data_IF_585713973271
#
_entry.id   IF_585713973271
#
_cell.length_a   1.000
_cell.length_b   1.000
_cell.length_c   1.000
_cell.angle_alpha   90.00
_cell.angle_beta   90.00
_cell.angle_gamma   90.00
#
_symmetry.space_group_name_H-M   'P 1'
#
loop_
_entity.id
_entity.type
_entity.pdbx_description
1 polymer ?
#
# COMPACT_ATOMS: atom_id res chain seq x y z
N UNK A 1 18.68 6.66 13.47
CA UNK A 1 17.86 6.14 12.69
C UNK A 1 17.06 7.53 11.97
N UNK A 2 16.56 7.20 11.21
CA UNK A 2 15.62 8.43 10.66
C UNK A 2 15.41 9.66 11.40
N UNK A 3 14.66 9.60 12.70
CA UNK A 3 14.61 10.77 13.76
C UNK A 3 14.80 11.37 13.79
N UNK A 4 16.34 10.57 14.58
CA UNK A 4 17.20 10.98 14.66
C UNK A 4 18.07 12.17 13.67
N UNK A 5 18.26 11.94 12.21
CA UNK A 5 18.82 12.76 11.38
C UNK A 5 18.13 13.58 10.98
N UNK A 6 16.94 13.74 10.89
CA UNK A 6 15.88 14.33 11.17
C UNK A 6 16.06 15.69 12.22
N UNK A 7 16.10 15.56 13.48
CA UNK A 7 16.38 16.13 14.98
C UNK A 7 17.63 16.82 14.64
N UNK A 8 18.78 16.18 14.03
CA UNK A 8 19.68 16.55 14.30
C UNK A 8 20.63 17.91 13.63
N UNK A 9 20.12 18.24 12.32
CA UNK A 9 19.80 18.34 10.99
C UNK A 9 18.75 19.68 11.18
N UNK A 10 18.32 19.40 12.46
CA UNK A 10 17.09 20.92 12.55
C UNK A 10 16.00 21.20 11.23
N UNK A 11 15.62 19.92 10.46
CA UNK A 11 14.82 19.91 9.41
C UNK A 11 13.31 19.92 10.40
N UNK A 12 12.88 21.13 10.52
CA UNK A 12 11.30 21.71 11.01
C UNK A 12 11.04 21.35 9.42
N UNK A 13 9.00 21.45 9.62
CA UNK A 13 8.20 21.57 8.31
C UNK A 13 8.91 22.37 6.91
N UNK A 14 9.35 23.99 7.35
CA UNK A 14 9.92 24.52 6.79
C UNK A 14 10.87 24.47 5.81
N UNK A 15 11.71 23.53 6.59
CA UNK A 15 12.82 23.32 5.36
C UNK A 15 12.26 21.89 5.03
N UNK A 16 11.67 20.96 4.88
CA UNK A 16 10.85 19.55 4.14
C UNK A 16 10.36 20.83 2.85
N UNK A 17 9.58 21.53 3.15
CA UNK A 17 8.81 22.73 2.29
C UNK A 17 9.53 23.13 1.16
N UNK A 18 10.97 23.68 1.73
CA UNK A 18 11.80 23.69 0.42
C UNK A 18 12.49 23.14 -0.16
N UNK A 19 11.89 22.17 0.08
CA UNK A 19 12.94 20.41 -0.82
C UNK A 19 11.63 20.28 -1.71
N UNK A 20 10.68 21.08 -2.00
CA UNK A 20 9.59 20.65 -2.85
C UNK A 20 8.29 19.84 -2.04
N UNK A 21 8.42 19.52 -0.78
CA UNK A 21 7.06 18.30 -0.09
C UNK A 21 6.38 19.89 0.07
N UNK A 22 4.90 19.45 -0.02
CA UNK A 22 3.85 19.94 0.27
C UNK A 22 4.15 19.75 2.01
N UNK A 23 3.23 21.16 2.26
CA UNK A 23 2.97 21.22 3.54
C UNK A 23 2.53 20.33 4.68
N UNK A 24 1.36 19.57 4.11
CA UNK A 24 0.14 18.34 4.87
C UNK A 24 1.56 17.16 4.31
N UNK A 25 2.63 17.28 3.59
CA UNK A 25 3.12 15.50 3.37
C UNK A 25 4.67 15.66 4.81
N UNK A 26 5.52 17.22 4.63
CA UNK A 26 6.32 17.47 5.71
C UNK A 26 5.59 17.55 7.29
N UNK A 27 4.44 17.48 7.50
CA UNK A 27 3.77 17.34 8.69
C UNK A 27 3.85 15.91 8.98
N UNK A 28 3.37 15.30 8.27
CA UNK A 28 2.98 13.44 8.23
C UNK A 28 4.28 13.03 8.41
N UNK A 29 5.55 13.53 8.08
CA UNK A 29 7.11 13.09 8.00
C UNK A 29 7.82 13.35 9.62
N UNK A 30 7.37 14.78 9.92
CA UNK A 30 7.70 15.10 11.04
C UNK A 30 7.02 14.26 12.44
N UNK A 31 5.14 14.48 11.87
CA UNK A 31 4.93 13.59 13.23
C UNK A 31 5.29 12.10 12.94
N UNK A 32 5.85 11.18 12.06
CA UNK A 32 6.26 10.18 12.34
C UNK A 32 7.52 9.99 12.88
N UNK A 33 8.19 10.64 12.58
CA UNK A 33 9.77 10.73 13.12
C UNK A 33 10.15 11.26 14.61
N UNK A 34 8.65 12.10 15.31
CA UNK A 34 8.77 12.37 16.57
C UNK A 34 8.79 10.86 16.81
N UNK A 35 7.40 10.23 16.77
CA UNK A 35 6.82 8.74 17.44
C UNK A 35 7.70 7.84 17.58
N UNK A 36 8.52 7.79 15.84
CA UNK A 36 9.55 6.88 16.11
C UNK A 36 10.89 7.35 17.36
N UNK A 37 11.16 8.64 17.36
CA UNK A 37 12.10 9.07 18.49
C UNK A 37 11.72 9.10 19.57
N UNK A 38 10.78 8.97 19.80
CA UNK A 38 10.20 8.86 21.37
C UNK A 38 9.57 8.03 21.94
N UNK A 39 9.91 6.52 20.86
CA UNK A 39 9.24 5.36 20.95
C UNK A 39 7.81 5.31 20.94
N UNK A 40 6.97 5.59 20.61
CA UNK A 40 5.73 5.68 20.45
C UNK A 40 5.35 5.04 19.43
N UNK A 41 6.10 4.67 18.06
CA UNK A 41 6.10 3.79 17.00
C UNK A 41 7.57 3.42 17.09
N UNK A 42 7.14 1.23 17.77
CA UNK A 42 8.37 0.63 16.96
C UNK A 42 8.55 0.12 16.27
N UNK A 43 9.24 1.19 15.60
CA UNK A 43 9.25 0.93 13.83
C UNK A 43 10.46 -1.01 13.92
N UNK A 44 10.96 -0.86 14.53
CA UNK A 44 11.94 -2.32 14.31
C UNK A 44 10.63 -3.19 14.79
N UNK A 45 9.83 -3.18 15.66
CA UNK A 45 9.00 -4.49 16.24
C UNK A 45 8.26 -4.66 15.33
N UNK A 46 7.68 -3.48 14.39
CA UNK A 46 6.73 -4.05 13.31
C UNK A 46 7.08 -5.04 12.47
N UNK A 47 8.74 -5.61 12.41
CA UNK A 47 8.78 -6.78 11.65
C UNK A 47 8.68 -7.86 11.65
N UNK A 48 8.34 -7.81 13.17
CA UNK A 48 7.79 -9.41 13.90
C UNK A 48 6.39 -9.30 14.12
N UNK A 49 5.65 -8.69 13.44
CA UNK A 49 4.25 -8.59 13.51
C UNK A 49 3.65 -9.82 12.55
N UNK A 50 2.80 -10.02 12.72
CA UNK A 50 1.80 -10.57 11.28
C UNK A 50 1.27 -9.33 10.37
N UNK A 51 0.72 -9.54 9.17
CA UNK A 51 0.43 -8.63 8.04
C UNK A 51 -0.93 -7.93 8.87
N UNK A 52 -1.47 -8.27 9.41
CA UNK A 52 -3.29 -7.88 10.03
C UNK A 52 -2.62 -6.44 11.00
N UNK A 53 -1.42 -7.33 12.07
CA UNK A 53 -1.13 -6.36 12.99
C UNK A 53 -0.40 -4.88 11.87
N UNK A 54 -0.07 -5.60 11.81
CA UNK A 54 1.44 -4.18 10.73
C UNK A 54 1.05 -3.29 10.35
N UNK A 55 -0.22 -3.87 9.38
CA UNK A 55 -0.99 -2.90 8.43
C UNK A 55 -2.08 -1.42 9.36
N UNK A 56 -2.65 -2.56 10.47
CA UNK A 56 -3.44 -2.04 11.20
C UNK A 56 -2.20 -0.55 12.40
N UNK A 57 -1.50 -1.06 12.42
CA UNK A 57 -0.44 -0.14 12.74
C UNK A 57 0.54 0.75 12.06
N UNK A 58 0.51 0.76 10.87
CA UNK A 58 0.65 1.31 9.97
C UNK A 58 0.09 2.51 9.50
N UNK A 59 -1.42 1.85 9.62
CA UNK A 59 -2.36 2.81 9.07
C UNK A 59 -3.44 3.69 10.17
N UNK A 60 -2.71 3.61 11.45
CA UNK A 60 -2.45 4.15 12.30
C UNK A 60 -2.15 5.89 12.32
N UNK A 61 -0.90 5.42 11.74
CA UNK A 61 0.20 7.17 11.40
C UNK A 61 -0.65 7.93 10.24
N UNK A 62 -0.35 9.15 10.70
CA UNK A 62 -1.14 10.39 9.36
C UNK A 62 -0.68 10.26 7.87
N UNK A 63 -1.66 9.98 7.73
CA UNK A 63 -1.18 9.80 6.19
C UNK A 63 -0.60 8.59 5.42
N UNK A 64 -1.25 7.73 6.19
CA UNK A 64 -0.81 6.40 5.52
C UNK A 64 -2.22 5.29 6.19
N UNK A 65 -3.12 5.38 4.62
CA UNK A 65 -3.96 4.84 4.81
C UNK A 65 -3.86 3.18 4.58
N UNK A 66 -4.43 2.05 4.72
CA UNK A 66 -4.85 0.80 4.12
C UNK A 66 -3.83 0.09 3.28
N UNK A 67 -4.62 1.30 2.29
CA UNK A 67 -3.71 0.51 0.88
C UNK A 67 -1.96 0.48 0.82
N UNK A 68 -1.90 2.30 1.17
CA UNK A 68 -0.47 2.58 1.43
C UNK A 68 0.73 1.14 2.38
N UNK A 69 -0.25 0.97 3.79
CA UNK A 69 0.32 -0.56 4.50
C UNK A 69 0.63 -1.26 3.69
N UNK A 70 -0.49 -2.00 3.23
CA UNK A 70 -0.44 -3.19 2.31
C UNK A 70 0.74 -3.52 1.34
N UNK A 71 1.02 -2.03 0.68
CA UNK A 71 1.88 -1.65 -0.43
C UNK A 71 3.17 -1.66 0.55
N UNK A 72 3.78 -1.04 1.76
CA UNK A 72 4.62 -0.82 2.52
C UNK A 72 4.70 -2.75 2.85
N UNK A 73 4.20 -3.07 3.51
CA UNK A 73 4.26 -5.21 3.40
C UNK A 73 5.28 -5.47 2.44
N UNK A 74 4.29 -5.25 1.24
CA UNK A 74 4.36 -5.56 0.18
C UNK A 74 6.31 -5.24 -0.75
N UNK A 75 6.37 -4.39 -0.78
CA UNK A 75 7.55 -3.66 -1.06
C UNK A 75 8.70 -3.78 -0.38
N UNK A 76 8.26 -3.17 0.62
CA UNK A 76 9.58 -2.98 2.07
C UNK A 76 9.78 -4.02 2.76
N UNK A 77 8.61 -4.90 2.93
CA UNK A 77 9.00 -5.65 3.86
C UNK A 77 9.05 -6.91 3.52
N UNK A 78 8.76 -6.92 2.03
CA UNK A 78 8.61 -8.39 0.89
C UNK A 78 7.48 -8.97 1.88
N UNK A 79 6.37 -9.30 2.19
CA UNK A 79 5.69 -10.06 2.80
C UNK A 79 4.98 -10.36 1.51
N UNK A 80 4.80 -12.34 1.66
CA UNK A 80 4.87 -12.90 0.35
C UNK A 80 2.95 -12.65 -0.31
N UNK A 81 1.81 -12.57 1.12
CA UNK A 81 0.96 -13.06 0.63
C UNK A 81 -0.12 -11.42 0.99
N UNK A 82 0.45 -10.66 0.03
CA UNK A 82 -0.17 -9.66 0.06
C UNK A 82 -0.99 -8.85 -1.44
N UNK A 83 -2.41 -8.89 -1.13
CA UNK A 83 -3.22 -9.09 -2.24
C UNK A 83 -4.20 -7.25 -1.42
N UNK A 84 -4.47 -6.52 -1.74
CA UNK A 84 -5.30 -5.21 -1.80
C UNK A 84 -6.52 -5.07 -2.54
N UNK A 85 -7.37 -5.22 -1.58
CA UNK A 85 -9.08 -5.63 -1.81
C UNK A 85 -9.14 -3.28 -2.66
N UNK A 86 -8.70 -2.73 -2.23
CA UNK A 86 -8.92 -1.39 -2.51
C UNK A 86 -7.77 -1.02 -3.55
N UNK A 87 -7.20 -1.80 -4.38
CA UNK A 87 -6.24 -1.35 -5.36
C UNK A 87 -7.23 -1.64 -6.61
N UNK A 88 -7.59 -0.85 -7.15
CA UNK A 88 -7.96 -0.32 -8.68
C UNK A 88 -7.87 -1.36 -9.79
N UNK A 89 -6.23 -1.52 -9.61
CA UNK A 89 -5.24 -2.13 -10.85
C UNK A 89 -5.55 -3.87 -10.77
N UNK A 90 -5.40 -3.94 -9.50
CA UNK A 90 -5.58 -5.34 -9.07
C UNK A 90 -7.20 -5.92 -9.39
N UNK A 91 -8.05 -4.99 -9.43
CA UNK A 91 -9.57 -4.60 -9.39
C UNK A 91 -9.84 -4.94 -10.63
N UNK A 92 -8.95 -4.39 -11.44
CA UNK A 92 -8.93 -4.41 -13.01
C UNK A 92 -8.53 -5.52 -13.69
N UNK A 93 -7.43 -6.34 -13.04
CA UNK A 93 -6.80 -7.30 -13.09
C UNK A 93 -7.50 -8.59 -13.71
N UNK A 94 -7.92 -8.47 -12.22
CA UNK A 94 -8.86 -9.82 -11.44
C UNK A 94 -10.36 -10.08 -12.86
N UNK A 95 -10.98 -8.21 -13.31
CA UNK A 95 -12.04 -8.38 -14.31
C UNK A 95 -11.79 -9.10 -15.49
N UNK A 96 -10.22 -9.01 -15.92
CA UNK A 96 -9.72 -9.06 -17.02
C UNK A 96 -9.50 -10.43 -17.11
N UNK A 97 -9.09 -10.90 -16.29
CA UNK A 97 -8.73 -12.14 -16.47
C UNK A 97 -9.57 -13.75 -15.93
N UNK A 98 -10.60 -12.90 -15.37
CA UNK A 98 -11.30 -13.78 -15.19
C UNK A 98 -12.91 -13.48 -15.57
N UNK A 99 -13.16 -12.34 -16.58
CA UNK A 99 -14.18 -11.78 -17.35
C UNK A 99 -15.09 -11.80 -16.22
N UNK A 100 -14.80 -10.87 -15.59
CA UNK A 100 -15.98 -10.21 -14.44
C UNK A 100 -16.34 -8.68 -14.49
N UNK A 101 -17.75 -8.43 -14.55
CA UNK A 101 -18.23 -7.11 -14.59
C UNK A 101 -17.42 -6.13 -13.84
N UNK A 102 -18.08 -6.68 -12.11
CA UNK A 102 -17.75 -6.40 -10.93
C UNK A 102 -16.51 -7.22 -10.13
N UNK A 103 -15.75 -6.82 -9.31
CA UNK A 103 -15.51 -7.56 -8.18
C UNK A 103 -15.62 -6.84 -7.16
N UNK A 104 -16.57 -7.54 -5.90
CA UNK A 104 -17.44 -7.20 -4.77
C UNK A 104 -16.34 -7.71 -3.83
N UNK A 105 -16.49 -7.39 -2.21
CA UNK A 105 -15.71 -8.11 -1.32
C UNK A 105 -15.72 -9.62 -1.73
N UNK A 106 -16.71 -10.67 -1.54
CA UNK A 106 -17.18 -11.63 -1.52
C UNK A 106 -16.23 -12.55 -2.89
N UNK A 107 -16.21 -11.94 -3.40
CA UNK A 107 -15.27 -12.37 -5.23
C UNK A 107 -13.63 -12.15 -4.87
N UNK A 108 -13.57 -11.00 -4.41
CA UNK A 108 -12.16 -10.38 -3.76
C UNK A 108 -11.88 -11.35 -2.96
N UNK A 109 -12.37 -11.82 -1.80
CA UNK A 109 -12.04 -12.95 -0.68
C UNK A 109 -12.08 -14.62 -1.42
N UNK A 110 -12.87 -14.47 -2.66
CA UNK A 110 -12.50 -15.77 -2.80
C UNK A 110 -11.13 -16.31 -3.73
N UNK A 111 -10.66 -15.13 -4.42
CA UNK A 111 -9.22 -15.09 -5.62
C UNK A 111 -7.99 -14.97 -4.66
N UNK A 112 -8.17 -13.93 -3.39
CA UNK A 112 -7.26 -14.09 -2.47
C UNK A 112 -6.98 -15.19 -1.60
N UNK A 113 -7.48 -15.93 -1.63
CA UNK A 113 -7.93 -17.26 -0.55
C UNK A 113 -7.28 -18.10 -2.20
N UNK A 114 -7.33 -18.18 -2.79
CA UNK A 114 -6.98 -18.78 -4.46
C UNK A 114 -5.37 -18.41 -4.30
N UNK A 115 -5.00 -17.39 -4.42
CA UNK A 115 -3.54 -17.23 -4.33
C UNK A 115 -2.69 -17.10 -3.43
N UNK A 116 -3.29 -17.76 -1.76
CA UNK A 116 -2.62 -17.51 -0.51
C UNK A 116 -1.79 -19.27 -1.03
N UNK A 117 -0.19 -18.84 -0.54
CA UNK A 117 0.36 -17.92 -0.08
C UNK A 117 0.80 -16.81 -0.71
N UNK A 118 1.00 -16.77 -2.15
CA UNK A 118 1.44 -16.26 -3.07
C UNK A 118 0.65 -14.76 -3.06
N UNK A 119 0.01 -14.18 -2.72
CA UNK A 119 -0.40 -12.81 -2.94
C UNK A 119 -0.28 -12.11 -3.20
N UNK A 120 1.34 -11.93 -3.24
CA UNK A 120 2.20 -10.43 -3.78
C UNK A 120 2.38 -11.06 -5.06
N UNK A 121 2.82 -12.05 -4.76
CA UNK A 121 3.33 -12.25 -6.95
C UNK A 121 2.20 -12.21 -7.41
N UNK A 122 1.19 -12.66 -7.08
CA UNK A 122 -0.73 -12.74 -8.13
C UNK A 122 -0.69 -10.90 -8.24
N UNK A 123 -0.43 -10.39 -7.35
CA UNK A 123 -0.61 -8.54 -7.45
C UNK A 123 0.47 -8.49 -8.74
N UNK A 124 1.10 -8.43 -8.35
CA UNK A 124 2.33 -8.38 -9.16
C UNK A 124 2.06 -8.41 -10.91
N UNK A 125 1.32 -9.70 -10.84
CA UNK A 125 1.02 -9.86 -11.96
C UNK A 125 -0.52 -9.56 -12.61
N UNK A 126 -1.42 -9.33 -11.62
CA UNK A 126 -2.46 -8.52 -12.26
C UNK A 126 -2.02 -7.38 -12.29
N UNK A 127 -1.43 -6.26 -11.51
CA UNK A 127 -0.61 -4.89 -12.16
C UNK A 127 -0.54 -5.15 -13.77
N UNK A 128 0.65 -5.97 -13.98
CA UNK A 128 1.16 -6.01 -15.35
C UNK A 128 -0.08 -6.20 -16.35
N UNK A 129 -1.10 -7.08 -16.10
CA UNK A 129 -1.98 -7.35 -16.69
C UNK A 129 -2.85 -6.00 -17.21
N UNK A 130 -3.13 -5.91 -15.94
CA UNK A 130 -4.10 -4.24 -15.91
C UNK A 130 -3.36 -2.99 -16.42
N UNK A 131 -2.03 -3.15 -16.87
CA UNK A 131 -1.51 -2.25 -17.60
C UNK A 131 -1.47 -2.72 -19.23
N UNK A 132 -1.63 -3.62 -19.55
CA UNK A 132 -1.92 -4.15 -21.01
C UNK A 132 -0.50 -5.02 -21.26
N UNK A 133 -0.01 -5.57 -20.07
CA UNK A 133 1.10 -6.83 -20.67
C UNK A 133 0.47 -7.93 -21.28
N UNK A 134 -1.08 -8.54 -21.60
CA UNK A 134 -1.50 -9.15 -22.00
C UNK A 134 -2.66 -8.44 -23.07
N UNK A 135 -2.15 -8.31 -24.56
CA UNK A 135 -2.97 -7.12 -24.94
C UNK A 135 -4.31 -8.03 -25.92
N UNK A 136 -4.31 -9.42 -25.56
CA UNK A 136 -5.67 -9.58 -26.15
C UNK A 136 -6.90 -9.55 -24.34
N UNK A 137 -6.40 -9.26 -23.60
CA UNK A 137 -7.03 -8.86 -22.26
C UNK A 137 -7.69 -7.53 -22.38
N UNK A 138 -9.07 -7.50 -21.92
CA UNK A 138 -9.76 -6.36 -22.25
C UNK A 138 -10.60 -6.05 -20.54
N UNK A 139 -10.82 -4.92 -20.13
CA UNK A 139 -11.55 -5.21 -18.65
C UNK A 139 -13.20 -5.30 -19.32
N UNK A 140 -13.42 -5.51 -18.10
CA UNK A 140 -15.27 -6.07 -18.69
C UNK A 140 -16.08 -5.18 -18.11
N UNK A 141 -15.20 -4.23 -17.05
CA UNK A 141 -16.54 -3.07 -16.42
C UNK A 141 -17.17 -2.41 -17.35
N UNK A 142 -18.35 -2.37 -16.91
CA UNK A 142 -19.47 -1.64 -17.60
C UNK A 142 -18.97 -0.14 -18.23
N UNK A 143 -19.28 0.17 -19.64
CA UNK A 143 -18.61 1.57 -19.72
C UNK A 143 -19.66 2.75 -19.47
N UNK A 144 -19.47 3.84 -18.50
CA UNK A 144 -19.92 4.34 -17.98
C UNK A 144 -20.75 4.97 -19.32
N UNK A 145 -22.20 5.64 -19.05
CA UNK A 145 -23.06 5.89 -20.03
C UNK A 145 -22.85 7.34 -19.75
N UNK A 146 -21.86 8.56 -20.95
CA UNK A 146 -21.77 9.19 -20.82
C UNK A 146 -23.31 10.30 -20.82
#
# INVERSE_FOLDING_TARGET
GLGDVYKRQGYGEANLQSLGISFRKAEYITDFAEKVHTGAFDLEGIWQKSDEEAIRELSSLKGIGVWTAEMILLFCMQRQDVLSCDDLAIQRGLRMVYHHRKIDRGLFEKYRRRFSPYGSVASLYLWAVSGGAIPELHDYAPKEKK
#
